data_IF_511760799746
#
_entry.id   IF_511760799746
#
_cell.length_a   1.000
_cell.length_b   1.000
_cell.length_c   1.000
_cell.angle_alpha   90.00
_cell.angle_beta   90.00
_cell.angle_gamma   90.00
#
_symmetry.space_group_name_H-M   'P 1'
#
loop_
_entity.id
_entity.type
_entity.pdbx_description
1 polymer ?
#
# COMPACT_ATOMS: atom_id res chain seq x y z
N UNK A 1 19.30 30.57 -46.40
CA UNK A 1 18.05 30.93 -44.97
C UNK A 1 17.16 30.23 -43.98
N UNK A 2 17.05 29.26 -45.07
CA UNK A 2 16.24 27.66 -44.70
C UNK A 2 16.65 26.94 -43.81
N UNK A 3 17.60 26.62 -43.30
CA UNK A 3 17.94 26.14 -42.44
C UNK A 3 17.72 26.25 -40.94
N UNK A 4 17.78 27.50 -41.01
CA UNK A 4 17.68 28.13 -39.37
C UNK A 4 16.10 28.05 -38.83
N UNK A 5 15.23 27.97 -40.21
CA UNK A 5 14.07 27.77 -39.87
C UNK A 5 13.22 26.57 -39.19
N UNK A 6 14.31 25.67 -39.90
CA UNK A 6 14.05 24.00 -39.65
C UNK A 6 14.01 24.16 -38.15
N UNK A 7 15.20 24.24 -37.75
CA UNK A 7 15.98 24.19 -36.16
C UNK A 7 14.89 24.64 -35.18
N UNK A 8 14.12 25.87 -35.12
CA UNK A 8 14.05 26.36 -34.63
C UNK A 8 12.19 25.68 -34.27
N UNK A 9 12.02 24.96 -35.23
CA UNK A 9 10.54 24.02 -35.65
C UNK A 9 10.66 23.24 -35.07
N UNK A 10 11.76 22.63 -35.02
CA UNK A 10 11.55 21.34 -34.00
C UNK A 10 12.25 21.01 -32.86
N UNK A 11 13.04 22.77 -32.30
CA UNK A 11 13.05 22.73 -30.86
C UNK A 11 11.76 23.01 -30.40
N UNK A 12 10.70 23.78 -31.03
CA UNK A 12 9.48 24.46 -30.31
C UNK A 12 8.68 22.75 -30.02
N UNK A 13 8.66 22.26 -31.44
CA UNK A 13 7.97 20.96 -31.44
C UNK A 13 8.38 20.13 -30.13
N UNK A 14 9.73 19.89 -29.87
CA UNK A 14 10.48 19.08 -28.63
C UNK A 14 9.73 19.87 -27.30
N UNK A 15 10.17 21.07 -27.18
CA UNK A 15 9.75 21.68 -26.56
C UNK A 15 8.13 21.33 -25.39
N UNK A 16 7.32 21.57 -26.89
CA UNK A 16 5.92 21.36 -26.77
C UNK A 16 5.59 19.96 -26.49
N UNK A 17 6.44 18.71 -27.07
CA UNK A 17 6.58 17.18 -26.99
C UNK A 17 6.35 17.06 -25.10
N UNK A 18 7.88 17.81 -25.15
CA UNK A 18 7.93 17.55 -23.41
C UNK A 18 6.94 18.02 -22.60
N UNK A 19 6.66 19.25 -22.42
CA UNK A 19 5.75 20.04 -21.98
C UNK A 19 3.91 18.63 -21.58
N UNK A 20 3.79 18.38 -22.63
CA UNK A 20 2.37 17.52 -22.91
C UNK A 20 3.13 15.97 -22.03
N UNK A 21 4.54 15.69 -22.64
CA UNK A 21 4.71 14.37 -21.62
C UNK A 21 4.92 14.84 -19.73
N UNK A 22 5.52 15.97 -19.48
CA UNK A 22 5.55 16.44 -18.28
C UNK A 22 3.97 16.50 -17.79
N UNK A 23 3.14 16.68 -18.54
CA UNK A 23 1.77 16.99 -18.30
C UNK A 23 1.00 15.68 -17.91
N UNK A 24 1.32 14.52 -18.64
CA UNK A 24 1.13 13.34 -18.91
C UNK A 24 1.33 12.58 -17.69
N UNK A 25 2.13 12.83 -17.47
CA UNK A 25 3.29 12.46 -15.79
C UNK A 25 2.73 12.96 -14.70
N UNK A 26 2.08 14.13 -14.69
CA UNK A 26 1.68 14.77 -13.96
C UNK A 26 0.28 14.24 -13.33
N UNK A 27 -0.61 14.15 -14.54
CA UNK A 27 -1.96 13.27 -14.51
C UNK A 27 -1.95 11.76 -13.80
N UNK A 28 -0.76 11.14 -14.75
CA UNK A 28 -0.58 9.53 -14.25
C UNK A 28 -0.47 9.80 -12.72
N UNK A 29 0.12 10.64 -12.42
CA UNK A 29 0.65 10.36 -10.56
C UNK A 29 -0.46 11.28 -10.16
N UNK A 30 -0.95 11.58 -10.41
CA UNK A 30 -2.34 12.60 -9.72
C UNK A 30 -3.67 11.38 -9.51
N UNK A 31 -3.63 10.41 -11.06
CA UNK A 31 -4.47 9.87 -11.10
C UNK A 31 -4.28 8.18 -10.16
N UNK A 32 -2.72 7.86 -9.89
CA UNK A 32 -1.99 6.81 -9.09
C UNK A 32 -2.13 7.47 -7.81
N UNK A 33 -2.03 9.22 -7.47
CA UNK A 33 -2.29 8.75 -5.94
C UNK A 33 -3.74 9.00 -5.25
N UNK A 34 -4.70 9.38 -6.38
CA UNK A 34 -6.62 9.09 -5.97
C UNK A 34 -6.65 7.70 -5.64
N UNK A 35 -6.17 6.34 -6.24
CA UNK A 35 -6.35 5.25 -6.66
C UNK A 35 -5.54 4.58 -5.17
N UNK A 36 -4.77 5.29 -4.78
CA UNK A 36 -3.93 4.79 -3.46
C UNK A 36 -4.38 5.07 -2.20
N UNK A 37 -5.89 5.61 -1.71
CA UNK A 37 -6.37 6.01 -0.45
C UNK A 37 -7.90 5.43 -1.64
N UNK A 38 -8.21 4.25 -1.28
CA UNK A 38 -9.56 3.74 -1.56
C UNK A 38 -10.56 4.24 -1.52
N UNK A 39 -11.41 5.44 -2.22
CA UNK A 39 -12.59 6.56 -1.88
C UNK A 39 -13.75 5.31 -1.11
N UNK A 40 -14.07 4.26 -2.13
CA UNK A 40 -14.67 3.66 -1.27
C UNK A 40 -15.05 3.14 0.46
N UNK A 41 -13.75 2.86 0.41
CA UNK A 41 -13.61 2.58 1.53
C UNK A 41 -13.64 3.90 2.87
N UNK A 42 -13.32 5.36 2.51
CA UNK A 42 -13.94 6.51 3.23
C UNK A 42 -14.83 6.76 3.56
N UNK A 43 -15.64 6.63 1.95
CA UNK A 43 -17.33 6.69 2.18
C UNK A 43 -17.66 5.53 2.58
N UNK A 44 -17.77 4.70 2.59
CA UNK A 44 -18.72 3.50 3.13
C UNK A 44 -17.92 3.69 4.52
N UNK A 45 -16.88 3.73 5.43
CA UNK A 45 -16.19 4.31 7.17
C UNK A 45 -17.41 5.67 7.31
N UNK A 46 -17.31 6.66 6.83
CA UNK A 46 -18.60 7.38 7.15
C UNK A 46 -19.66 7.23 7.10
N UNK A 47 -20.07 6.97 6.02
CA UNK A 47 -21.56 6.01 6.44
C UNK A 47 -21.88 5.45 7.71
N UNK A 48 -20.65 4.73 8.02
CA UNK A 48 -21.04 4.01 9.35
C UNK A 48 -20.78 4.32 10.69
N UNK A 49 -20.05 5.77 10.22
CA UNK A 49 -19.76 6.31 11.29
C UNK A 49 -20.96 7.59 11.85
N UNK A 50 -21.61 7.94 10.66
CA UNK A 50 -22.77 8.55 10.36
C UNK A 50 -23.89 7.95 11.12
N UNK A 51 -24.07 6.72 10.71
CA UNK A 51 -25.21 5.70 11.38
C UNK A 51 -25.02 5.58 12.44
N UNK A 52 -23.24 5.33 13.28
CA UNK A 52 -23.63 5.28 14.70
C UNK A 52 -23.44 6.71 15.54
N UNK A 53 -23.80 7.70 14.67
CA UNK A 53 -23.84 8.80 15.80
C UNK A 53 -25.25 8.96 16.52
N UNK A 54 -25.98 8.36 15.51
CA UNK A 54 -27.25 8.36 15.96
C UNK A 54 -27.81 7.77 16.95
N UNK A 55 -26.49 6.63 17.36
CA UNK A 55 -27.06 5.58 18.56
C UNK A 55 -26.08 5.58 19.60
N UNK A 56 -25.41 5.80 19.58
CA UNK A 56 -23.43 6.02 20.38
C UNK A 56 -23.10 7.30 19.80
N UNK A 57 -22.82 8.58 20.32
CA UNK A 57 -22.17 9.62 19.65
C UNK A 57 -20.42 9.37 20.59
N UNK A 58 -20.54 8.62 21.51
CA UNK A 58 -18.88 8.99 21.72
C UNK A 58 -18.17 7.71 20.92
N UNK A 59 -18.63 6.41 20.73
CA UNK A 59 -18.03 5.31 19.84
C UNK A 59 -18.35 6.28 18.46
N UNK A 60 -18.79 6.87 18.07
CA UNK A 60 -18.50 7.34 16.55
C UNK A 60 -17.55 8.27 16.53
N UNK A 61 -17.49 8.93 17.60
CA UNK A 61 -16.19 10.61 18.04
C UNK A 61 -15.48 9.29 17.79
N UNK A 62 -15.07 8.47 18.53
CA UNK A 62 -13.60 7.91 18.63
C UNK A 62 -13.64 6.69 17.39
N UNK A 63 -14.48 6.40 16.40
CA UNK A 63 -14.01 5.87 15.21
C UNK A 63 -13.91 6.85 14.53
N UNK A 64 -14.03 8.25 13.90
CA UNK A 64 -13.71 9.23 13.40
C UNK A 64 -12.34 9.65 13.68
N UNK A 65 -11.87 9.52 15.06
CA UNK A 65 -10.81 10.07 15.47
C UNK A 65 -9.49 8.62 14.97
N UNK A 66 -9.68 7.35 15.42
CA UNK A 66 -9.26 6.86 14.23
C UNK A 66 -8.75 6.58 12.66
N UNK A 67 -10.08 7.44 12.30
CA UNK A 67 -10.34 7.42 10.66
C UNK A 67 -9.15 8.92 10.47
N UNK A 68 -8.97 9.75 11.17
CA UNK A 68 -8.37 10.69 11.44
C UNK A 68 -6.61 10.33 11.17
N UNK A 69 -6.73 9.63 12.24
CA UNK A 69 -5.20 9.29 12.57
C UNK A 69 -4.59 7.99 11.40
N UNK A 70 -5.69 7.71 10.48
CA UNK A 70 -5.36 6.53 9.60
C UNK A 70 -4.76 7.45 8.33
N UNK A 71 -5.94 8.65 7.75
CA UNK A 71 -5.57 9.63 6.61
C UNK A 71 -4.20 10.50 7.11
N UNK A 72 -3.84 10.74 8.65
CA UNK A 72 -2.74 11.60 8.53
C UNK A 72 -1.40 10.86 8.40
N UNK A 73 -1.72 9.32 8.60
CA UNK A 73 -0.53 8.53 8.08
C UNK A 73 -0.29 8.14 6.86
N UNK A 74 -1.62 8.00 6.04
CA UNK A 74 -1.62 7.62 4.58
C UNK A 74 -1.44 9.08 3.51
N UNK A 75 -1.93 10.34 3.85
CA UNK A 75 -1.82 11.31 2.65
C UNK A 75 0.05 11.99 2.99
N UNK A 76 0.44 11.82 3.73
CA UNK A 76 2.18 12.49 3.21
C UNK A 76 2.51 10.98 2.55
N UNK A 77 2.71 9.67 2.71
CA UNK A 77 2.70 9.13 2.11
C UNK A 77 2.58 8.55 0.35
N UNK A 78 1.49 9.52 -0.05
CA UNK A 78 1.05 9.77 -1.42
C UNK A 78 1.53 10.65 -2.52
N UNK A 79 2.63 11.05 -1.46
CA UNK A 79 3.65 12.78 -2.31
C UNK A 79 5.48 11.68 -1.95
N UNK A 80 5.37 10.83 -0.94
CA UNK A 80 6.86 10.53 -0.41
C UNK A 80 7.17 9.25 -1.72
N UNK A 81 8.78 9.96 -2.32
CA UNK A 81 9.28 8.62 -3.31
C UNK A 81 9.92 7.60 -1.96
N UNK A 82 9.89 7.68 -1.20
CA UNK A 82 10.51 6.53 0.22
C UNK A 82 9.66 6.80 1.33
N UNK A 83 9.76 5.05 1.94
CA UNK A 83 9.10 5.35 3.56
C UNK A 83 10.30 4.16 3.93
N UNK A 84 10.42 3.82 5.53
CA UNK A 84 10.65 3.27 5.79
C UNK A 84 9.18 1.63 5.97
N UNK A 85 10.12 0.48 6.52
CA UNK A 85 9.37 -0.66 7.07
C UNK A 85 8.20 -0.47 8.15
N UNK A 86 8.68 0.30 9.08
CA UNK A 86 8.31 0.99 10.19
C UNK A 86 6.93 1.43 10.02
N UNK A 87 7.83 2.70 9.05
CA UNK A 87 6.16 3.19 8.85
C UNK A 87 5.15 3.21 8.27
N UNK A 88 5.55 2.03 7.14
CA UNK A 88 4.38 0.94 6.69
C UNK A 88 3.98 -0.20 7.47
N UNK A 89 4.22 -0.43 8.54
CA UNK A 89 3.29 -0.96 9.49
C UNK A 89 2.50 -0.20 10.22
N UNK A 90 2.63 1.42 10.60
CA UNK A 90 2.40 1.76 11.32
C UNK A 90 0.88 2.21 10.54
N UNK A 91 0.94 2.79 9.19
CA UNK A 91 -0.26 2.63 8.38
C UNK A 91 -1.25 1.68 8.45
N UNK A 92 -0.56 -0.02 8.28
CA UNK A 92 -1.37 -1.14 8.53
C UNK A 92 -2.11 -1.09 9.81
N UNK A 93 -1.17 -0.40 10.84
CA UNK A 93 -1.90 -0.67 11.96
C UNK A 93 -3.14 0.43 12.00
N UNK A 94 -2.85 1.78 11.45
CA UNK A 94 -4.29 2.40 11.58
C UNK A 94 -5.29 2.31 10.50
N UNK A 95 -4.76 1.48 9.73
CA UNK A 95 -6.08 0.90 8.19
C UNK A 95 -6.50 0.22 8.92
N UNK A 96 -5.60 -1.05 10.13
CA UNK A 96 -6.93 -2.11 10.87
C UNK A 96 -7.64 -1.32 11.77
N UNK A 97 -7.21 -0.47 12.15
CA UNK A 97 -8.27 0.09 13.85
C UNK A 97 -9.36 0.55 12.96
N UNK A 98 -9.24 1.07 11.82
CA UNK A 98 -10.56 2.10 11.37
C UNK A 98 -11.47 0.32 11.37
N UNK A 99 -10.92 -0.35 10.14
CA UNK A 99 -11.68 -1.39 9.93
C UNK A 99 -11.99 -2.71 11.22
N UNK A 100 -11.53 -2.31 12.35
CA UNK A 100 -11.91 -3.02 13.55
C UNK A 100 -13.19 -2.23 14.43
N UNK A 101 -13.04 -1.06 13.79
CA UNK A 101 -13.87 -0.02 14.92
C UNK A 101 -15.60 -0.15 13.84
N UNK A 102 -15.15 -0.45 12.78
CA UNK A 102 -16.56 -0.65 11.56
C UNK A 102 -16.97 -1.71 12.18
N UNK A 103 -16.36 -2.79 11.68
CA UNK A 103 -17.25 -4.12 11.82
C UNK A 103 -17.41 -5.09 13.04
N UNK A 104 -16.59 -4.74 14.11
CA UNK A 104 -17.05 -5.22 15.30
C UNK A 104 -16.20 -5.69 15.84
N UNK A 105 -14.95 -6.89 14.79
CA UNK A 105 -14.34 -7.85 15.38
C UNK A 105 -13.12 -7.51 14.25
N UNK A 106 -11.74 -7.96 15.31
CA UNK A 106 -10.82 -7.68 15.02
C UNK A 106 -9.87 -9.24 14.32
N UNK A 107 -9.58 -8.75 13.28
CA UNK A 107 -8.19 -10.25 12.97
C UNK A 107 -7.51 -9.59 14.28
N UNK A 108 -7.11 -10.39 14.77
CA UNK A 108 -5.51 -9.97 16.14
C UNK A 108 -4.37 -9.89 15.02
N UNK A 109 -4.18 -8.62 15.16
CA UNK A 109 -2.76 -8.33 14.26
C UNK A 109 -1.49 -9.04 15.06
N UNK A 110 -0.66 -9.37 14.61
CA UNK A 110 0.93 -9.97 15.63
C UNK A 110 1.79 -9.44 14.76
N UNK A 111 2.87 -8.45 14.96
CA UNK A 111 4.25 -7.93 13.92
C UNK A 111 5.12 -8.10 14.97
N UNK A 112 6.17 -9.29 14.05
CA UNK A 112 7.33 -9.25 14.42
C UNK A 112 8.45 -8.43 13.59
N UNK A 113 9.16 -7.54 14.12
CA UNK A 113 10.16 -6.70 13.25
C UNK A 113 11.42 -6.71 14.20
N UNK A 114 12.03 -7.65 12.82
CA UNK A 114 13.55 -7.25 13.03
C UNK A 114 14.50 -5.46 13.52
N UNK A 115 14.93 -5.48 14.58
CA UNK A 115 15.48 -3.86 14.84
C UNK A 115 16.29 -3.44 13.66
N UNK A 116 17.18 -4.05 12.89
CA UNK A 116 17.78 -3.67 12.29
C UNK A 116 17.09 -3.40 10.68
N UNK A 117 15.75 -3.94 10.76
CA UNK A 117 14.94 -3.79 9.51
C UNK A 117 13.84 -2.63 9.50
N UNK A 118 13.77 -2.03 10.84
CA UNK A 118 13.19 -0.82 11.11
C UNK A 118 13.01 0.23 10.18
N UNK A 119 14.39 0.96 10.04
CA UNK A 119 14.48 1.93 9.11
C UNK A 119 14.69 1.82 7.80
N UNK A 120 14.96 0.22 7.62
CA UNK A 120 15.21 -0.02 5.82
C UNK A 120 14.09 0.76 5.52
N UNK A 121 14.83 1.28 3.92
CA UNK A 121 13.85 1.82 3.01
C UNK A 121 13.05 0.62 2.45
N UNK A 122 11.66 1.35 2.15
CA UNK A 122 10.67 0.53 1.64
C UNK A 122 9.82 1.51 0.70
N UNK A 123 9.02 1.70 -0.39
CA UNK A 123 8.30 1.84 -1.11
C UNK A 123 6.70 2.26 -0.11
N UNK A 124 6.72 3.16 -0.65
CA UNK A 124 5.12 3.94 0.29
C UNK A 124 3.93 2.71 -0.32
N UNK A 125 3.44 2.65 0.46
CA UNK A 125 2.17 1.99 -0.29
C UNK A 125 2.02 0.52 -0.42
N UNK A 126 3.48 -0.49 -0.13
CA UNK A 126 3.01 -1.69 -0.24
C UNK A 126 2.47 -2.58 0.75
N UNK A 127 2.44 -2.68 1.63
CA UNK A 127 2.19 -3.42 2.52
C UNK A 127 0.65 -3.38 2.78
N UNK A 128 -0.30 -1.69 2.70
CA UNK A 128 -1.49 -2.07 3.12
C UNK A 128 -2.54 -2.49 2.16
N UNK A 129 -2.21 -2.86 0.22
CA UNK A 129 -3.08 -3.16 -0.66
C UNK A 129 -3.44 -4.90 0.25
N UNK A 130 -1.87 -5.40 0.31
CA UNK A 130 -2.15 -6.88 0.55
C UNK A 130 -2.79 -7.22 1.75
N UNK A 131 -3.17 -6.05 2.65
CA UNK A 131 -4.16 -6.06 4.10
C UNK A 131 -5.24 -5.77 3.50
N UNK A 132 -5.24 -4.46 2.66
CA UNK A 132 -6.33 -4.22 2.27
C UNK A 132 -7.82 -5.36 1.60
N UNK A 133 -6.70 -6.46 0.41
CA UNK A 133 -7.12 -7.42 -0.17
C UNK A 133 -7.55 -9.13 0.79
N UNK A 134 -6.88 -8.67 2.15
CA UNK A 134 -7.08 -9.84 3.36
C UNK A 134 -8.62 -9.43 4.05
N UNK A 135 -8.52 -8.24 4.15
CA UNK A 135 -10.16 -7.59 4.76
C UNK A 135 -10.90 -7.70 4.01
N UNK A 136 -11.12 -7.63 2.52
CA UNK A 136 -11.76 -7.81 1.51
C UNK A 136 -12.16 -8.70 1.01
N UNK A 137 -11.45 -9.90 1.61
CA UNK A 137 -11.63 -11.01 0.89
C UNK A 137 -13.06 -11.44 0.10
N UNK A 138 -13.68 -12.47 -1.13
CA UNK A 138 -14.91 -12.36 -1.39
C UNK A 138 -15.96 -13.06 -1.23
N UNK A 139 -15.92 -13.66 0.52
CA UNK A 139 -16.41 -14.36 1.03
C UNK A 139 -17.51 -13.75 1.71
N UNK A 140 -16.66 -12.00 1.99
CA UNK A 140 -17.07 -11.58 3.18
C UNK A 140 -16.52 -11.82 4.78
N UNK A 141 -16.04 -12.70 4.39
CA UNK A 141 -15.58 -12.92 6.01
C UNK A 141 -13.93 -12.66 6.49
N UNK A 142 -13.97 -11.85 7.67
CA UNK A 142 -12.75 -11.27 8.62
C UNK A 142 -11.64 -12.36 8.72
N UNK A 143 -10.88 -12.30 8.35
CA UNK A 143 -9.54 -12.93 8.45
C UNK A 143 -9.89 -13.46 10.03
N UNK A 144 -9.43 -14.98 10.47
CA UNK A 144 -9.05 -15.10 12.17
C UNK A 144 -8.14 -13.87 12.75
N UNK A 145 -6.74 -13.97 12.11
CA UNK A 145 -5.58 -13.46 12.31
C UNK A 145 -4.87 -13.00 11.20
N UNK A 146 -4.05 -11.62 11.22
CA UNK A 146 -2.85 -11.25 10.27
C UNK A 146 -1.66 -11.21 11.29
N UNK A 147 -0.74 -12.34 10.57
CA UNK A 147 0.68 -11.86 11.39
C UNK A 147 1.70 -11.68 10.13
N UNK A 148 2.49 -10.57 10.31
CA UNK A 148 3.01 -9.85 9.95
C UNK A 148 4.78 -10.05 10.56
N UNK A 149 5.33 -10.74 9.65
CA UNK A 149 6.90 -10.96 10.02
C UNK A 149 8.21 -10.32 9.23
N UNK A 150 8.67 -9.69 9.86
CA UNK A 150 9.79 -8.65 8.89
C UNK A 150 11.00 -9.14 9.71
N UNK A 151 12.18 -9.49 8.74
CA UNK A 151 13.32 -9.99 9.04
C UNK A 151 14.21 -9.57 7.92
N UNK A 152 15.29 -9.69 7.85
CA UNK A 152 16.69 -9.56 6.90
C UNK A 152 17.40 -10.79 6.61
N UNK A 153 16.98 -10.89 5.42
CA UNK A 153 18.09 -12.07 5.21
C UNK A 153 19.40 -12.01 3.42
N UNK A 154 20.10 -11.98 4.30
CA UNK A 154 21.39 -11.43 3.29
C UNK A 154 21.51 -9.82 3.15
N UNK A 155 20.78 -9.78 1.64
CA UNK A 155 21.02 -8.24 1.12
C UNK A 155 19.71 -8.28 0.94
N UNK A 156 18.65 -8.66 1.30
CA UNK A 156 16.84 -8.92 1.16
C UNK A 156 16.35 -8.11 2.33
N UNK A 157 15.46 -7.02 2.61
CA UNK A 157 14.05 -7.84 3.12
C UNK A 157 12.84 -8.76 3.09
N UNK A 158 12.94 -9.63 4.08
CA UNK A 158 11.68 -10.61 3.63
C UNK A 158 10.09 -10.15 4.60
N UNK A 159 9.85 -10.22 3.89
CA UNK A 159 8.20 -9.64 4.50
C UNK A 159 7.36 -11.13 4.24
N UNK A 160 7.21 -11.74 5.58
CA UNK A 160 6.31 -13.04 5.55
C UNK A 160 4.62 -12.12 6.40
N UNK A 161 3.37 -12.17 5.58
CA UNK A 161 1.90 -12.12 5.49
C UNK A 161 1.23 -13.13 6.13
N UNK A 162 1.00 -13.76 7.05
CA UNK A 162 -0.03 -14.92 7.47
C UNK A 162 -1.05 -14.15 7.38
N UNK A 163 -2.45 -14.83 6.75
CA UNK A 163 -3.88 -14.18 6.88
C UNK A 163 -4.89 -15.50 7.50
N UNK A 164 -4.71 -15.22 8.09
CA UNK A 164 -6.07 -16.61 8.89
C UNK A 164 -7.40 -16.50 8.08
N UNK A 165 -6.93 -16.98 6.65
CA UNK A 165 -8.21 -17.38 5.89
C UNK A 165 -8.09 -17.48 4.75
N UNK A 166 -7.72 -18.72 3.95
CA UNK A 166 -7.90 -19.35 3.01
C UNK A 166 -8.42 -18.57 1.78
N UNK A 167 -7.86 -18.92 0.37
CA UNK A 167 -7.91 -19.02 -0.75
C UNK A 167 -7.49 -17.56 -1.32
N UNK A 168 -7.41 -17.42 -2.97
CA UNK A 168 -7.30 -16.00 -3.34
C UNK A 168 -5.78 -16.76 -4.05
N UNK A 169 -4.96 -17.10 -3.63
CA UNK A 169 -3.42 -16.98 -4.64
C UNK A 169 -3.82 -17.20 -6.02
N UNK A 170 -4.75 -17.68 -6.68
CA UNK A 170 -4.41 -18.17 -8.09
C UNK A 170 -5.43 -17.30 -8.72
N UNK A 171 -5.33 -16.53 -9.75
CA UNK A 171 -5.42 -14.90 -10.61
C UNK A 171 -6.26 -13.85 -10.04
N UNK A 172 -5.60 -13.36 -8.77
CA UNK A 172 -6.00 -12.82 -8.10
C UNK A 172 -5.19 -11.12 -8.57
N UNK A 173 -5.97 -10.40 -8.65
CA UNK A 173 -6.23 -9.13 -9.53
C UNK A 173 -5.43 -7.97 -8.66
N UNK A 174 -5.71 -8.18 -7.70
CA UNK A 174 -5.00 -7.15 -7.19
C UNK A 174 -3.37 -7.45 -6.67
N UNK A 175 -3.35 -8.93 -6.38
CA UNK A 175 -1.55 -9.62 -6.27
C UNK A 175 -1.28 -9.65 -7.88
N UNK A 176 -1.82 -9.27 -8.78
CA UNK A 176 -1.13 -9.23 -10.02
C UNK A 176 -1.20 -7.83 -10.02
N UNK A 177 -1.54 -6.37 -9.68
CA UNK A 177 -1.03 -4.90 -9.70
C UNK A 177 -0.17 -4.86 -8.73
N UNK A 178 -0.11 -5.71 -7.34
CA UNK A 178 1.49 -5.48 -6.58
C UNK A 178 2.27 -6.22 -7.61
N UNK A 179 2.53 -7.54 -7.97
CA UNK A 179 3.56 -7.89 -8.53
C UNK A 179 4.25 -6.86 -9.53
N UNK A 180 3.04 -6.39 -10.47
CA UNK A 180 3.47 -5.37 -11.79
C UNK A 180 4.24 -3.98 -11.11
N UNK A 181 3.78 -3.32 -9.73
CA UNK A 181 4.22 -2.62 -9.13
C UNK A 181 5.67 -2.87 -8.56
N UNK A 182 5.98 -4.11 -7.95
CA UNK A 182 7.16 -4.14 -7.82
C UNK A 182 8.42 -4.40 -8.57
N UNK A 183 8.16 -4.95 -10.25
CA UNK A 183 8.73 -5.11 -11.20
C UNK A 183 8.92 -3.53 -11.83
N UNK A 184 7.99 -2.73 -11.51
CA UNK A 184 8.86 -1.43 -11.95
C UNK A 184 9.24 -1.00 -10.89
N UNK A 185 9.61 -1.17 -9.71
CA UNK A 185 10.17 -0.33 -8.74
C UNK A 185 11.47 -1.02 -8.32
N UNK A 186 11.52 -2.57 -8.67
CA UNK A 186 12.77 -3.37 -8.50
C UNK A 186 13.27 -4.08 -9.22
N UNK A 187 12.37 -4.40 -10.56
CA UNK A 187 12.82 -5.43 -11.96
C UNK A 187 12.57 -6.44 -11.27
N UNK A 188 13.54 -7.23 -11.91
CA UNK A 188 13.53 -9.06 -11.04
C UNK A 188 14.02 -9.24 -9.62
N UNK A 189 14.75 -8.25 -8.73
CA UNK A 189 15.49 -8.10 -7.92
C UNK A 189 14.25 -8.62 -6.82
N UNK A 190 12.60 -7.98 -6.79
CA UNK A 190 11.53 -8.22 -5.85
C UNK A 190 11.23 -9.60 -6.14
N UNK A 191 10.38 -9.88 -5.19
CA UNK A 191 9.34 -11.08 -5.68
C UNK A 191 7.91 -11.20 -4.57
N UNK A 192 7.03 -11.43 -5.25
CA UNK A 192 5.77 -12.01 -4.53
C UNK A 192 5.13 -13.16 -4.47
N UNK A 193 5.37 -13.64 -3.55
CA UNK A 193 5.06 -15.31 -3.51
C UNK A 193 3.45 -15.40 -3.00
N UNK A 194 2.80 -16.12 -3.22
CA UNK A 194 1.30 -16.77 -2.41
C UNK A 194 1.24 -17.81 -2.46
N UNK A 195 0.88 -18.68 -1.11
CA UNK A 195 0.85 -19.85 -1.01
C UNK A 195 -0.05 -20.07 0.27
N UNK A 196 -0.98 -21.15 -0.52
CA UNK A 196 -2.51 -21.63 0.71
C UNK A 196 -1.95 -22.92 0.83
N UNK A 197 -2.11 -22.28 2.69
CA UNK A 197 -1.44 -23.23 3.57
C UNK A 197 -2.30 -24.07 4.31
N UNK A 198 -2.15 -25.27 4.59
CA UNK A 198 -3.16 -26.45 4.87
C UNK A 198 -4.15 -26.23 5.89
N UNK A 199 -3.74 -25.43 6.13
CA UNK A 199 -4.45 -25.01 7.85
C UNK A 199 -5.69 -24.13 7.76
N UNK A 200 -5.92 -23.64 6.48
CA UNK A 200 -6.81 -22.67 6.04
C UNK A 200 -6.34 -21.40 5.79
N UNK A 201 -5.29 -20.87 6.08
CA UNK A 201 -4.73 -19.94 5.54
C UNK A 201 -3.89 -19.73 4.36
N UNK A 202 -3.60 -18.13 4.50
CA UNK A 202 -2.82 -17.53 3.00
C UNK A 202 -1.33 -17.31 3.38
N UNK A 203 -0.31 -17.44 2.96
CA UNK A 203 0.66 -16.79 3.26
C UNK A 203 1.10 -16.52 2.10
N UNK A 204 1.66 -14.62 2.08
CA UNK A 204 2.29 -13.89 1.36
C UNK A 204 3.86 -14.20 1.66
N UNK A 205 4.79 -14.00 1.20
CA UNK A 205 6.03 -13.58 1.24
C UNK A 205 6.38 -12.40 0.16
N UNK A 206 7.04 -11.56 0.46
CA UNK A 206 7.62 -10.59 -0.18
C UNK A 206 9.02 -10.49 0.30
N UNK A 207 9.60 -10.33 -0.95
CA UNK A 207 11.53 -10.58 -0.75
C UNK A 207 11.71 -9.12 -1.57
N UNK A 208 12.25 -8.15 -1.39
CA UNK A 208 12.63 -6.87 -1.66
C UNK A 208 14.43 -6.63 -1.28
N UNK A 209 15.39 -6.08 -2.57
CA UNK A 209 16.82 -5.52 -1.66
C UNK A 209 16.63 -4.99 -0.41
N UNK A 210 17.46 -4.77 0.48
CA UNK A 210 17.92 -4.17 1.66
C UNK A 210 18.92 -3.03 0.92
N UNK A 211 18.06 -1.98 0.38
CA UNK A 211 18.57 -0.58 0.42
C UNK A 211 19.13 -0.21 1.34
N UNK A 212 19.97 -0.07 1.80
CA UNK A 212 20.03 0.79 2.72
C UNK A 212 19.98 2.40 3.15
N UNK A 213 20.00 3.00 3.67
CA UNK A 213 19.32 5.00 4.07
C UNK A 213 20.61 5.39 3.45
N UNK A 214 21.73 5.11 2.88
CA UNK A 214 23.02 5.40 2.88
C UNK A 214 23.44 5.41 1.27
N UNK A 215 22.58 4.62 0.55
CA UNK A 215 23.35 4.09 -1.07
C UNK A 215 22.77 5.39 -2.19
N UNK A 216 22.41 6.59 -1.70
CA UNK A 216 22.56 7.42 -2.68
C UNK A 216 22.40 8.68 -2.18
N UNK A 217 23.72 8.92 -2.31
CA UNK A 217 24.56 10.52 -2.06
C UNK A 217 24.63 10.52 -3.71
#
# INVERSE_FOLDING_TARGET
MQRRGRTQREFEAAQRRRGTLEHQVLESRLAAMQAQVEPRFLFDTLVDIEALYARDPQRAAANLDRLITYLRAALPRLRETGSTVEAELELVRAYLEVVTAVHGGLPTLTVTLADDCRMCRFYPMLLLPLIQRAVRHPSGALPDGISIDVRRESARIVVVLRIGLAGGCADDPELARVRERLAGLYGNAATLECVEAGDRSTELTLRIPAVGAADRA
#
